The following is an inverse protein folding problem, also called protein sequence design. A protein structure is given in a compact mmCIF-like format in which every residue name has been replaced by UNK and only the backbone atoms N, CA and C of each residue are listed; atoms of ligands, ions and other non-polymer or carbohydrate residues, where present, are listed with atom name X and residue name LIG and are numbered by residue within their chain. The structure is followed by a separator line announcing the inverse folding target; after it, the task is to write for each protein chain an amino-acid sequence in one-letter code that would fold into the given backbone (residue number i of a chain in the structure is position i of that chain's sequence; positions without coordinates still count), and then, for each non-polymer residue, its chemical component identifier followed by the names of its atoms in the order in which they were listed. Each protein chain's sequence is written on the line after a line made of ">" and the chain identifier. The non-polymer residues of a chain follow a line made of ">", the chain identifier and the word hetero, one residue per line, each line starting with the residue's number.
data_IF_687939486129
#
_entry.id   IF_687939486129
#
_cell.length_a   1.000
_cell.length_b   1.000
_cell.length_c   1.000
_cell.angle_alpha   90.00
_cell.angle_beta   90.00
_cell.angle_gamma   90.00
#
_symmetry.space_group_name_H-M   'P 1'
#
loop_
_entity.id
_entity.type
_entity.pdbx_description
1 polymer ?
#
# COMPACT_ATOMS: atom_id res chain seq x y z
N UNK A 1 -3.38 -10.41 6.23
CA UNK A 1 -2.68 -9.38 5.55
C UNK A 1 -4.33 -9.16 4.75
N UNK A 2 -4.84 -9.97 4.19
CA UNK A 2 -6.09 -9.87 3.17
C UNK A 2 -7.34 -9.44 3.89
N UNK A 3 -7.35 -9.42 5.05
CA UNK A 3 -8.69 -8.81 6.07
C UNK A 3 -8.96 -7.50 5.51
N UNK A 4 -8.23 -6.32 5.29
CA UNK A 4 -8.51 -5.26 5.40
C UNK A 4 -8.83 -4.65 4.23
N UNK A 5 -8.71 -5.13 3.28
CA UNK A 5 -9.09 -4.61 1.49
C UNK A 5 -11.12 -5.62 1.81
N UNK A 6 -11.25 -6.47 2.92
CA UNK A 6 -12.66 -6.94 2.77
C UNK A 6 -13.21 -6.29 3.26
N UNK A 7 -13.08 -4.72 4.36
CA UNK A 7 -13.61 -3.88 5.24
C UNK A 7 -14.12 -2.77 3.34
N UNK A 8 -13.64 -3.52 2.51
CA UNK A 8 -14.39 -2.24 1.23
C UNK A 8 -14.76 -3.32 0.14
N UNK A 9 -14.15 -4.38 0.38
CA UNK A 9 -14.27 -5.10 -1.03
C UNK A 9 -14.73 -6.71 -0.63
N UNK A 10 -15.91 -7.23 -0.48
CA UNK A 10 -16.37 -8.38 0.02
C UNK A 10 -15.74 -9.22 -0.90
N UNK A 11 -15.84 -10.39 -0.35
CA UNK A 11 -15.08 -11.35 -1.08
C UNK A 11 -15.92 -12.25 -2.28
N UNK A 12 -15.84 -12.14 -3.62
CA UNK A 12 -16.54 -12.61 -4.54
C UNK A 12 -17.28 -11.65 -5.32
N UNK A 13 -16.96 -10.74 -4.82
CA UNK A 13 -17.53 -9.11 -5.86
C UNK A 13 -17.15 -8.89 -7.07
N UNK A 14 -17.27 -8.78 -7.77
CA UNK A 14 -16.29 -8.39 -9.21
C UNK A 14 -16.09 -6.92 -9.25
N UNK A 15 -14.40 -6.67 -9.52
CA UNK A 15 -13.93 -5.86 -9.18
C UNK A 15 -14.46 -4.41 -10.61
N UNK A 16 -14.71 -5.40 -11.78
CA UNK A 16 -14.64 -4.61 -13.18
C UNK A 16 -16.07 -3.40 -12.99
N UNK A 17 -17.03 -3.73 -11.89
CA UNK A 17 -18.31 -3.04 -11.59
C UNK A 17 -17.53 -1.90 -10.64
N UNK A 18 -16.70 -1.89 -10.43
CA UNK A 18 -15.40 -0.55 -9.47
C UNK A 18 -15.48 0.68 -10.36
N UNK A 19 -15.30 1.75 -10.54
CA UNK A 19 -14.31 2.64 -11.00
C UNK A 19 -13.16 2.89 -10.81
N UNK A 20 -11.74 3.48 -11.54
CA UNK A 20 -10.74 2.87 -10.78
C UNK A 20 -9.95 3.96 -9.87
N UNK A 21 -11.16 5.23 -10.11
CA UNK A 21 -11.00 6.06 -8.87
C UNK A 21 -11.93 5.92 -7.45
N UNK A 22 -12.51 5.12 -7.60
CA UNK A 22 -12.96 4.54 -6.44
C UNK A 22 -11.97 3.66 -5.37
N UNK A 23 -11.07 2.65 -6.45
CA UNK A 23 -10.22 1.47 -6.10
C UNK A 23 -8.95 2.37 -5.65
N UNK A 24 -8.59 3.35 -6.62
CA UNK A 24 -7.62 4.43 -6.06
C UNK A 24 -7.45 4.82 -4.76
N UNK A 25 -8.82 5.13 -4.51
CA UNK A 25 -9.55 5.68 -2.74
C UNK A 25 -9.18 4.72 -1.67
N UNK A 26 -9.75 3.56 -2.20
CA UNK A 26 -9.30 2.32 -0.93
C UNK A 26 -7.84 1.98 -0.85
N UNK A 27 -6.74 1.90 -2.22
CA UNK A 27 -5.56 1.94 -2.02
C UNK A 27 -4.83 3.05 -1.14
N UNK A 28 -5.10 4.44 -1.67
CA UNK A 28 -4.36 5.69 -1.11
C UNK A 28 -4.65 5.36 0.57
N UNK A 29 -6.43 4.91 0.83
CA UNK A 29 -6.65 4.59 2.65
C UNK A 29 -5.70 3.54 3.07
N UNK A 30 -5.67 2.66 2.41
CA UNK A 30 -4.75 1.30 2.99
C UNK A 30 -3.03 1.82 3.24
N UNK A 31 -2.47 2.34 2.17
CA UNK A 31 -1.57 2.65 2.03
C UNK A 31 -1.06 3.55 2.88
N UNK A 32 -1.90 4.57 3.15
CA UNK A 32 -1.49 5.77 4.41
C UNK A 32 -2.53 5.31 5.91
N UNK A 33 -2.46 4.03 6.03
CA UNK A 33 -3.53 3.80 7.15
C UNK A 33 -2.10 2.82 8.37
N UNK A 34 -1.78 3.39 9.64
CA UNK A 34 -0.78 2.83 10.80
C UNK A 34 -0.99 1.51 10.58
N UNK A 35 -0.05 0.87 10.50
CA UNK A 35 -0.21 -0.76 11.22
C UNK A 35 0.97 -1.04 12.20
N UNK A 36 0.26 -1.75 13.31
CA UNK A 36 1.20 -1.99 14.23
C UNK A 36 2.24 -3.46 13.69
N UNK A 37 2.26 -3.93 12.91
CA UNK A 37 3.09 -4.90 12.28
C UNK A 37 4.71 -3.83 11.72
N UNK A 38 4.37 -2.67 11.78
CA UNK A 38 5.27 -1.89 11.07
C UNK A 38 5.42 -0.90 12.06
N UNK A 39 5.11 -1.05 13.47
CA UNK A 39 5.37 -0.53 14.65
C UNK A 39 4.51 1.53 14.24
N UNK A 40 3.26 1.00 13.82
CA UNK A 40 2.97 1.64 13.44
C UNK A 40 2.58 3.13 12.35
N UNK A 41 4.12 2.78 11.68
CA UNK A 41 4.46 3.23 10.42
C UNK A 41 3.06 2.99 9.32
N UNK A 42 3.06 3.77 8.28
CA UNK A 42 1.92 3.62 7.18
C UNK A 42 3.03 2.16 5.97
N UNK A 43 2.39 1.93 5.46
CA UNK A 43 2.54 0.74 4.30
C UNK A 43 3.31 1.74 3.30
N UNK A 44 2.98 3.04 3.35
CA UNK A 44 3.87 4.11 2.33
C UNK A 44 4.93 4.75 2.51
N UNK A 45 5.19 4.86 3.88
CA UNK A 45 6.13 5.02 4.43
C UNK A 45 7.16 4.31 4.63
N UNK A 46 7.53 2.90 4.99
CA UNK A 46 7.68 2.46 4.53
C UNK A 46 8.66 2.05 3.19
N UNK A 47 7.56 1.39 2.41
CA UNK A 47 7.55 1.53 1.20
C UNK A 47 8.59 2.44 0.64
N UNK A 48 8.52 3.94 0.80
CA UNK A 48 9.19 4.54 0.11
C UNK A 48 10.41 5.15 0.82
N UNK A 49 11.07 4.28 1.80
CA UNK A 49 12.08 4.44 2.91
C UNK A 49 12.40 3.19 1.94
N UNK A 50 12.04 1.87 1.95
CA UNK A 50 13.38 0.82 0.99
C UNK A 50 13.10 1.58 -0.28
N UNK A 51 12.53 1.98 -1.20
CA UNK A 51 12.98 2.80 -2.31
C UNK A 51 14.08 2.55 -2.44
N UNK A 52 14.16 4.15 -1.16
CA UNK A 52 15.19 4.93 -1.16
C UNK A 52 16.62 4.12 -0.94
N UNK A 53 16.49 3.04 -0.18
CA UNK A 53 17.40 2.40 0.75
C UNK A 53 18.11 1.73 -0.62
N UNK A 54 17.24 1.08 -1.21
CA UNK A 54 17.53 0.53 -2.43
C UNK A 54 18.55 1.17 -3.44
N UNK A 55 17.93 2.58 -4.00
CA UNK A 55 18.39 3.35 -5.01
C UNK A 55 19.78 3.98 -4.23
N UNK A 56 20.14 4.27 -3.38
CA UNK A 56 21.04 4.20 -2.63
C UNK A 56 22.52 3.05 -2.90
N UNK A 57 21.71 2.21 -2.40
CA UNK A 57 22.69 1.01 -2.36
C UNK A 57 23.01 0.23 -4.03
N UNK A 58 22.50 1.14 -4.63
CA UNK A 58 22.54 1.12 -6.11
C UNK A 58 23.58 2.07 -6.52
N UNK A 59 23.80 3.21 -6.02
CA UNK A 59 24.88 4.16 -6.41
C UNK A 59 26.49 3.40 -6.90
N UNK A 60 26.44 3.11 -7.86
CA UNK A 60 27.41 2.93 -8.58
C UNK A 60 28.80 4.06 -8.45
N UNK A 61 29.90 3.72 -8.05
CA UNK A 61 30.71 4.49 -7.81
C UNK A 61 31.21 4.89 -8.90
N UNK A 62 30.56 6.62 -9.43
CA UNK A 62 31.07 7.28 -10.42
C UNK A 62 32.96 7.87 -9.68
#
# INVERSE_FOLDING_TARGET
>A
MNGLIREYLPKGLNLAQFSQGYLNAIADQLNHRPRRCLNYETPFEVYSREISNLQHGVALQD
#
